data_IF_763975534734
#
_entry.id   IF_763975534734
#
_cell.length_a   1.000
_cell.length_b   1.000
_cell.length_c   1.000
_cell.angle_alpha   90.00
_cell.angle_beta   90.00
_cell.angle_gamma   90.00
#
_symmetry.space_group_name_H-M   'P 1'
#
loop_
_entity.id
_entity.type
_entity.pdbx_description
1 polymer ?
#
# COMPACT_ATOMS: atom_id res chain seq x y z
N UNK A 1 -0.31 -14.20 6.00
CA UNK A 1 -0.93 -13.04 6.29
C UNK A 1 -1.31 -11.98 6.06
N UNK A 2 -2.04 -11.24 6.36
CA UNK A 2 -2.02 -9.97 5.08
C UNK A 2 -1.49 -8.52 6.05
N UNK A 3 -1.16 -7.96 5.90
CA UNK A 3 -0.28 -6.40 6.17
C UNK A 3 -0.77 -5.21 4.67
N UNK A 4 -1.54 -4.39 5.59
CA UNK A 4 -1.49 -3.19 4.73
C UNK A 4 -0.75 -2.36 5.46
N UNK A 5 -0.17 -1.40 3.83
CA UNK A 5 0.87 -0.36 4.24
C UNK A 5 0.40 1.17 3.36
N UNK A 6 -0.29 1.88 4.77
CA UNK A 6 -0.06 3.15 4.25
C UNK A 6 0.95 3.87 3.58
N UNK A 7 1.44 4.41 2.73
CA UNK A 7 2.32 5.04 2.06
C UNK A 7 2.66 4.22 1.46
N UNK A 8 2.42 3.00 0.99
CA UNK A 8 2.90 1.95 -0.12
C UNK A 8 3.88 2.68 -1.20
N UNK A 9 3.51 3.97 -2.14
CA UNK A 9 4.29 4.46 -2.89
C UNK A 9 5.67 5.16 -2.74
N UNK A 10 5.47 5.58 -1.21
CA UNK A 10 6.96 6.09 -0.81
C UNK A 10 7.86 5.46 -0.86
N UNK A 11 9.25 5.45 -0.77
CA UNK A 11 10.90 4.88 -0.50
C UNK A 11 10.40 3.43 0.42
N UNK A 12 10.00 3.76 1.56
CA UNK A 12 10.25 2.70 2.86
C UNK A 12 8.87 1.83 2.58
N UNK A 13 7.65 2.43 1.93
CA UNK A 13 6.64 2.05 1.87
C UNK A 13 6.87 0.83 0.68
N UNK A 14 7.61 0.82 -0.49
CA UNK A 14 8.11 0.02 -1.21
C UNK A 14 8.93 -0.93 -0.90
N UNK A 15 9.93 -0.59 0.13
CA UNK A 15 10.75 -1.70 0.24
C UNK A 15 10.04 -2.25 1.35
N UNK A 16 9.58 -1.84 2.56
CA UNK A 16 8.58 -2.59 3.46
C UNK A 16 7.57 -4.00 2.46
N UNK A 17 6.81 -2.80 1.40
CA UNK A 17 5.75 -4.24 0.28
C UNK A 17 7.23 -5.30 -0.30
N UNK A 18 8.39 -4.81 0.15
CA UNK A 18 9.50 -5.73 -1.36
C UNK A 18 9.46 -6.90 -0.04
N UNK A 19 9.82 -6.48 0.99
CA UNK A 19 9.71 -7.45 2.46
C UNK A 19 8.78 -8.49 2.75
N UNK A 20 8.19 -7.99 3.01
CA UNK A 20 6.59 -8.72 2.99
C UNK A 20 6.49 -9.67 1.81
N UNK A 21 6.37 -9.39 1.38
CA UNK A 21 5.81 -10.00 -0.22
C UNK A 21 6.79 -11.48 0.09
N UNK A 22 8.50 -11.21 0.22
CA UNK A 22 9.63 -12.07 0.16
C UNK A 22 9.14 -13.05 1.44
N UNK A 23 8.61 -12.64 2.52
CA UNK A 23 8.18 -13.20 3.59
C UNK A 23 6.54 -14.09 3.76
N UNK A 24 6.20 -14.11 2.31
CA UNK A 24 4.98 -14.60 1.74
C UNK A 24 3.74 -14.13 2.79
N UNK A 25 3.58 -12.91 2.80
CA UNK A 25 2.74 -12.28 3.02
C UNK A 25 1.79 -11.92 1.67
N UNK A 26 0.70 -11.41 1.90
CA UNK A 26 -0.57 -10.75 1.39
C UNK A 26 -0.48 -9.51 1.69
N UNK A 27 0.12 -8.46 0.98
CA UNK A 27 0.41 -6.94 0.93
C UNK A 27 -0.95 -6.34 0.21
N UNK A 28 -1.49 -5.78 1.41
CA UNK A 28 -2.20 -3.91 0.61
C UNK A 28 -1.24 -2.99 0.40
N UNK A 29 -1.57 -1.80 -0.12
CA UNK A 29 -1.18 -1.20 -0.21
C UNK A 29 -2.51 0.13 -0.11
N UNK A 30 -2.08 1.09 0.10
CA UNK A 30 -3.16 2.00 0.11
C UNK A 30 -2.55 3.26 -0.74
N UNK A 31 -3.18 3.81 -1.97
CA UNK A 31 -3.16 4.63 -3.13
C UNK A 31 -3.75 6.21 -2.62
N UNK A 32 -3.77 7.39 -2.92
CA UNK A 32 -4.87 8.33 -2.63
C UNK A 32 -5.77 7.95 -3.95
N UNK A 33 -6.71 8.73 -3.79
CA UNK A 33 -7.73 8.29 -4.59
C UNK A 33 -7.30 9.87 -5.77
N UNK A 34 -6.53 10.94 -4.83
CA UNK A 34 -6.15 12.04 -6.40
C UNK A 34 -4.85 12.48 -6.58
N UNK A 35 -4.32 10.88 -6.27
CA UNK A 35 -2.69 11.11 -6.91
C UNK A 35 -2.75 10.85 -8.15
N UNK A 36 -2.37 11.13 -8.74
CA UNK A 36 -1.01 11.32 -10.27
C UNK A 36 0.24 10.51 -9.49
N UNK A 37 -0.18 10.02 -8.39
CA UNK A 37 0.92 9.51 -7.34
C UNK A 37 1.66 8.30 -8.28
N UNK A 38 3.27 8.77 -7.87
CA UNK A 38 4.19 7.91 -8.86
C UNK A 38 3.88 6.51 -8.47
N UNK A 39 3.85 5.93 -8.84
CA UNK A 39 4.00 4.39 -8.74
C UNK A 39 5.64 3.84 -8.96
N UNK A 40 6.53 4.98 -9.24
CA UNK A 40 8.01 4.54 -9.83
C UNK A 40 8.50 3.40 -9.08
N UNK A 41 8.14 3.77 -7.29
CA UNK A 41 8.86 2.52 -6.41
C UNK A 41 7.94 1.16 -6.28
N UNK A 42 7.09 1.45 -6.66
CA UNK A 42 6.32 -0.17 -6.90
C UNK A 42 5.58 -0.75 -8.48
N UNK A 43 6.67 -0.17 -9.27
CA UNK A 43 6.11 -0.40 -10.63
C UNK A 43 6.30 -1.84 -10.65
N UNK A 44 7.74 -2.37 -10.31
CA UNK A 44 8.12 -3.42 -10.69
C UNK A 44 7.06 -4.77 -10.22
N UNK A 45 6.44 -4.39 -8.89
CA UNK A 45 5.70 -5.32 -8.16
C UNK A 45 4.32 -4.88 -8.93
N UNK A 46 3.77 -3.72 -9.73
CA UNK A 46 2.62 -3.39 -10.23
C UNK A 46 2.84 -4.43 -11.85
N UNK A 47 4.30 -4.26 -12.54
CA UNK A 47 4.32 -5.42 -13.40
C UNK A 47 4.62 -6.83 -13.65
N UNK A 48 4.88 -7.52 -11.93
CA UNK A 48 4.56 -8.30 -12.16
C UNK A 48 3.66 -9.19 -12.17
N UNK A 49 2.78 -10.31 -12.76
CA UNK A 49 1.27 -10.67 -13.03
C UNK A 49 1.64 -12.20 -12.04
N UNK A 50 2.68 -12.48 -11.87
CA UNK A 50 2.37 -13.24 -10.68
C UNK A 50 2.26 -13.14 -9.03
N UNK A 51 2.33 -11.25 -8.75
CA UNK A 51 2.34 -10.92 -7.54
C UNK A 51 1.18 -9.79 -7.48
N UNK A 52 1.16 -9.31 -8.71
CA UNK A 52 0.08 -8.08 -8.53
C UNK A 52 -1.80 -8.89 -8.72
N UNK A 53 -2.26 -8.30 -7.75
CA UNK A 53 -4.10 -8.65 -7.76
C UNK A 53 -3.33 -9.99 -7.37
N UNK A 54 -2.55 -11.10 -6.95
CA UNK A 54 -2.73 -12.43 -6.09
C UNK A 54 -2.15 -12.43 -5.18
N UNK A 55 -0.81 -11.39 -4.66
CA UNK A 55 -0.70 -11.10 -3.46
C UNK A 55 -0.36 -9.87 -3.06
N UNK A 56 -0.25 -9.15 -4.02
CA UNK A 56 -0.23 -7.35 -3.94
C UNK A 56 -1.73 -6.90 -4.17
N UNK A 57 -2.07 -5.95 -3.64
CA UNK A 57 -3.23 -5.33 -4.15
C UNK A 57 -3.52 -3.93 -3.25
N UNK A 58 -3.63 -2.89 -4.55
CA UNK A 58 -3.81 -1.60 -4.19
C UNK A 58 -5.43 -1.15 -3.90
N UNK A 59 -5.26 -0.30 -2.79
CA UNK A 59 -6.63 0.13 -2.62
C UNK A 59 -6.74 1.64 -2.98
N UNK A 60 -7.93 2.60 -3.30
CA UNK A 60 -7.67 3.74 -3.31
C UNK A 60 -8.45 4.47 -2.12
N UNK A 61 -7.69 5.34 -1.06
CA UNK A 61 -8.41 5.83 -0.07
C UNK A 61 -7.52 6.98 0.39
N UNK A 62 -7.88 7.88 1.58
CA UNK A 62 -7.27 8.89 2.09
C UNK A 62 -6.81 8.79 3.17
N UNK A 63 -5.61 9.37 3.92
CA UNK A 63 -5.03 9.09 5.25
C UNK A 63 -6.23 9.70 6.11
N UNK A 64 -6.48 11.06 5.13
CA UNK A 64 -7.48 11.98 5.57
C UNK A 64 -8.94 11.75 5.82
N UNK A 65 -9.40 10.89 5.42
CA UNK A 65 -11.27 10.13 4.96
C UNK A 65 -11.03 9.06 5.94
N UNK A 66 -11.19 8.89 6.46
CA UNK A 66 -11.47 8.15 8.01
C UNK A 66 -12.51 6.63 7.41
N UNK A 67 -13.76 7.40 6.84
CA UNK A 67 -14.53 6.29 6.24
C UNK A 67 -14.19 5.76 5.45
N UNK A 68 -13.09 6.19 4.01
CA UNK A 68 -12.29 5.14 3.13
C UNK A 68 -11.38 3.82 4.17
N UNK A 69 -10.54 4.80 5.02
CA UNK A 69 -9.70 3.95 5.89
C UNK A 69 -10.61 2.83 6.30
N UNK A 70 -11.58 3.20 7.42
CA UNK A 70 -12.49 1.68 7.73
C UNK A 70 -12.95 1.09 6.83
N UNK A 71 -13.73 1.70 6.11
CA UNK A 71 -13.53 0.42 4.83
C UNK A 71 -12.72 -0.49 4.74
N UNK A 72 -11.35 0.18 3.99
CA UNK A 72 -10.24 -0.69 3.78
C UNK A 72 -10.03 -1.27 4.73
N UNK A 73 -9.90 -1.20 5.71
CA UNK A 73 -9.45 -2.01 7.05
C UNK A 73 -10.47 -3.26 7.54
N UNK A 74 -11.71 -2.78 7.27
CA UNK A 74 -12.47 -3.92 7.78
C UNK A 74 -12.83 -5.24 6.67
N UNK A 75 -12.45 -4.61 5.32
CA UNK A 75 -12.75 -5.02 4.25
C UNK A 75 -11.55 -6.41 3.95
N UNK A 76 -10.11 -5.54 4.03
CA UNK A 76 -8.91 -6.68 4.54
C UNK A 76 -8.79 -7.31 5.50
N UNK A 77 -9.47 -6.43 6.61
CA UNK A 77 -8.76 -7.59 8.05
C UNK A 77 -7.63 -7.38 7.98
N UNK A 78 -6.52 -6.41 8.10
CA UNK A 78 -4.81 -6.85 8.11
C UNK A 78 -4.69 -7.46 9.49
N UNK A 79 -3.95 -8.44 9.67
CA UNK A 79 -2.53 -8.99 10.59
C UNK A 79 -2.31 -7.87 11.69
N UNK A 80 -1.54 -7.04 10.42
CA UNK A 80 -0.75 -5.73 10.59
C UNK A 80 -0.98 -4.86 9.67
N UNK A 81 -0.72 -3.54 10.38
CA UNK A 81 -0.88 -2.32 9.71
C UNK A 81 0.37 -1.33 10.05
N UNK A 82 1.41 -0.89 8.76
CA UNK A 82 2.18 -0.51 8.60
C UNK A 82 1.94 1.04 8.64
N UNK A 83 2.56 2.42 9.02
CA UNK A 83 2.21 3.30 8.32
C UNK A 83 3.60 4.01 8.07
N UNK A 84 3.66 4.56 6.70
CA UNK A 84 5.07 4.85 6.06
C UNK A 84 4.14 6.51 5.31
N UNK A 85 3.42 6.64 5.75
CA UNK A 85 2.83 7.70 4.91
C UNK A 85 3.38 9.27 5.62
N UNK A 86 4.09 9.57 4.67
CA UNK A 86 4.69 11.22 4.97
C UNK A 86 3.85 12.01 4.52
N UNK A 87 3.82 13.26 4.91
CA UNK A 87 3.83 14.58 4.18
C UNK A 87 4.81 15.22 3.62
N UNK A 88 5.69 14.76 2.77
CA UNK A 88 7.10 15.70 2.50
C UNK A 88 6.89 16.96 2.17
N UNK A 89 7.25 17.87 2.56
CA UNK A 89 7.15 19.34 2.84
C UNK A 89 7.25 19.88 1.14
N UNK A 90 6.10 19.97 0.48
CA UNK A 90 6.20 20.75 -0.46
C UNK A 90 6.38 22.11 -0.43
N UNK A 91 7.46 22.89 -0.78
CA UNK A 91 7.50 23.87 -0.53
C UNK A 91 6.91 24.66 -2.35
#
# INVERSE_FOLDING_TARGET
MKALILGVTGQDGSYMADLLLKKGYEVHGLIRKSATGNTINIAHIISDKDVFNKQFFLHQGDLADPTSLYRIITEIRPNELYNEADQDHVR
#
